data_IF_766846519544
#
_entry.id   IF_766846519544
#
_cell.length_a   1.000
_cell.length_b   1.000
_cell.length_c   1.000
_cell.angle_alpha   90.00
_cell.angle_beta   90.00
_cell.angle_gamma   90.00
#
_symmetry.space_group_name_H-M   'P 1'
#
loop_
_entity.id
_entity.type
_entity.pdbx_description
1 polymer ?
#
# COMPACT_ATOMS: atom_id res chain seq x y z
N UNK A 1 16.51 -1.47 39.28
CA UNK A 1 17.88 -0.54 39.11
C UNK A 1 19.04 -1.09 37.94
N UNK A 2 19.40 -2.58 38.05
CA UNK A 2 20.15 -2.98 37.88
C UNK A 2 20.00 -3.18 36.51
N UNK A 3 18.13 -3.45 35.44
CA UNK A 3 18.06 -3.94 34.08
C UNK A 3 17.83 -2.40 33.75
N UNK A 4 17.57 -1.33 34.27
CA UNK A 4 18.02 0.31 33.50
C UNK A 4 19.36 0.29 33.48
N UNK A 5 19.96 -0.14 34.05
CA UNK A 5 22.19 -0.07 33.94
C UNK A 5 22.17 -0.58 32.48
N UNK A 6 21.93 -1.57 32.23
CA UNK A 6 22.09 -2.89 31.60
C UNK A 6 21.80 -2.43 30.00
N UNK A 7 20.23 -1.71 29.94
CA UNK A 7 19.75 -0.91 28.71
C UNK A 7 20.43 0.75 28.36
N UNK A 8 21.06 1.56 29.43
CA UNK A 8 21.61 2.16 29.28
C UNK A 8 23.36 2.18 28.38
N UNK A 9 24.13 0.69 28.60
CA UNK A 9 25.07 0.28 28.43
C UNK A 9 25.01 0.32 26.76
N UNK A 10 23.83 -0.79 26.81
CA UNK A 10 22.97 -1.06 25.43
C UNK A 10 22.92 -0.37 24.49
N UNK A 11 22.22 0.76 24.94
CA UNK A 11 22.07 2.12 23.64
C UNK A 11 23.87 2.79 23.57
N UNK A 12 24.36 2.96 24.42
CA UNK A 12 25.61 3.38 24.30
C UNK A 12 26.75 2.76 23.26
N UNK A 13 26.64 1.39 23.18
CA UNK A 13 26.82 0.36 22.74
C UNK A 13 26.24 0.63 20.98
N UNK A 14 24.87 0.03 20.83
CA UNK A 14 24.56 0.77 19.75
C UNK A 14 24.55 1.73 18.93
N UNK A 15 24.79 3.20 19.92
CA UNK A 15 25.05 4.57 18.93
C UNK A 15 26.85 4.35 18.62
N UNK A 16 27.29 4.05 19.28
CA UNK A 16 28.82 3.75 18.96
C UNK A 16 29.03 3.29 17.94
N UNK A 17 28.56 1.90 18.01
CA UNK A 17 28.51 1.20 16.62
C UNK A 17 28.15 1.98 15.37
N UNK A 18 26.63 3.26 15.29
CA UNK A 18 26.39 3.36 14.43
C UNK A 18 27.77 4.86 14.05
N UNK A 19 27.95 5.04 15.16
CA UNK A 19 28.69 6.50 14.35
C UNK A 19 30.65 6.56 14.30
N UNK A 20 30.91 5.54 15.41
CA UNK A 20 32.36 4.92 14.99
C UNK A 20 32.57 4.21 13.97
N UNK A 21 31.82 3.20 14.10
CA UNK A 21 31.48 1.55 12.98
C UNK A 21 32.98 0.73 14.26
N UNK A 22 32.81 0.99 15.16
CA UNK A 22 33.65 0.22 16.25
C UNK A 22 32.54 -0.48 17.41
N UNK A 23 33.08 -1.89 17.70
CA UNK A 23 32.71 -2.25 19.27
C UNK A 23 33.77 -2.14 19.96
N UNK A 24 33.74 -1.57 20.86
CA UNK A 24 34.27 -1.57 22.56
C UNK A 24 34.32 -2.59 23.59
N UNK A 25 34.93 -3.80 23.32
CA UNK A 25 34.35 -5.19 24.23
C UNK A 25 35.56 -5.18 25.39
N UNK A 26 34.67 -5.36 26.27
CA UNK A 26 35.24 -5.98 27.41
C UNK A 26 36.52 -7.44 26.97
N UNK A 27 37.37 -7.16 27.53
CA UNK A 27 38.28 -8.80 27.35
C UNK A 27 38.06 -9.76 28.27
N UNK A 28 37.05 -9.74 30.08
CA UNK A 28 37.06 -10.49 30.64
C UNK A 28 35.67 -10.83 30.30
N UNK A 29 34.84 -11.68 29.23
CA UNK A 29 34.22 -12.55 29.16
C UNK A 29 32.93 -11.71 27.94
N UNK A 30 33.39 -10.71 27.35
CA UNK A 30 32.17 -10.25 26.07
C UNK A 30 32.93 -11.12 24.67
N UNK A 31 32.01 -11.51 23.90
CA UNK A 31 31.98 -12.26 22.63
C UNK A 31 31.11 -11.63 21.98
N UNK A 32 31.85 -10.89 20.70
CA UNK A 32 31.02 -9.93 19.82
C UNK A 32 30.92 -11.21 18.40
N UNK A 33 29.66 -11.68 18.07
CA UNK A 33 29.34 -12.23 17.09
C UNK A 33 28.53 -12.09 15.88
N UNK A 34 28.57 -11.29 14.93
CA UNK A 34 28.11 -10.87 13.77
C UNK A 34 26.98 -11.43 13.45
N UNK A 35 26.11 -11.77 14.04
CA UNK A 35 24.72 -11.99 13.23
C UNK A 35 24.26 -12.15 11.82
N UNK A 36 25.02 -12.12 10.46
CA UNK A 36 24.84 -12.22 9.12
C UNK A 36 23.24 -12.79 9.29
N UNK A 37 22.31 -11.51 9.04
CA UNK A 37 20.47 -11.63 8.52
C UNK A 37 20.98 -12.21 7.25
N UNK A 38 20.30 -13.63 6.69
CA UNK A 38 20.00 -13.75 5.14
C UNK A 38 18.79 -13.00 4.80
N UNK A 39 18.79 -12.07 3.67
CA UNK A 39 18.00 -11.32 2.75
C UNK A 39 16.99 -12.67 1.79
N UNK A 40 17.46 -13.99 1.59
CA UNK A 40 17.15 -14.24 0.66
C UNK A 40 15.66 -14.76 0.87
N UNK A 41 15.13 -14.88 1.88
CA UNK A 41 13.85 -14.70 2.11
C UNK A 41 12.59 -13.66 2.03
N UNK A 42 13.60 -12.27 1.61
CA UNK A 42 12.48 -11.47 1.99
C UNK A 42 11.21 -10.70 0.70
N UNK A 43 12.13 -11.71 -0.17
CA UNK A 43 10.44 -11.72 -1.40
C UNK A 43 9.63 -12.01 -0.86
N UNK A 44 9.27 -13.37 -0.18
CA UNK A 44 7.88 -13.58 0.17
C UNK A 44 7.03 -12.83 0.95
N UNK A 45 7.09 -12.10 2.27
CA UNK A 45 6.79 -11.52 3.13
C UNK A 45 6.21 -10.13 2.56
N UNK A 46 7.03 -9.61 1.15
CA UNK A 46 6.65 -7.98 0.22
C UNK A 46 5.93 -9.08 -0.71
N UNK A 47 5.83 -9.81 -1.26
CA UNK A 47 4.25 -10.49 -1.69
C UNK A 47 3.43 -10.06 -1.17
N UNK A 48 3.40 -11.16 -0.12
CA UNK A 48 1.80 -11.06 0.56
C UNK A 48 1.70 -9.41 0.85
N UNK A 49 2.49 -8.53 1.72
CA UNK A 49 2.24 -7.44 1.16
C UNK A 49 1.37 -6.79 0.37
N UNK A 50 2.12 -6.95 -1.13
CA UNK A 50 1.84 -6.71 -2.27
C UNK A 50 -0.47 -6.66 -2.53
N UNK A 51 -0.07 -8.56 -2.04
CA UNK A 51 -1.53 -8.75 -2.41
C UNK A 51 -2.62 -8.54 -1.04
N UNK A 52 -1.86 -8.33 -0.07
CA UNK A 52 -3.30 -7.74 0.82
C UNK A 52 -3.51 -6.33 0.56
N UNK A 53 -2.39 -5.26 0.34
CA UNK A 53 -2.76 -4.11 -0.18
C UNK A 53 -4.03 -4.35 -1.53
N UNK A 54 -3.73 -4.76 -2.21
CA UNK A 54 -4.77 -5.02 -3.42
C UNK A 54 -6.20 -4.97 -3.13
N UNK A 55 -6.03 -6.15 -1.79
CA UNK A 55 -7.16 -6.94 -1.18
C UNK A 55 -7.92 -5.64 -0.74
N UNK A 56 -6.89 -5.42 0.21
CA UNK A 56 -7.91 -3.99 0.94
C UNK A 56 -8.08 -3.17 -0.21
N UNK A 57 -7.47 -2.61 -1.15
CA UNK A 57 -8.04 -1.53 -2.44
C UNK A 57 -9.12 -1.82 -2.80
N UNK A 58 -9.52 -2.76 -2.94
CA UNK A 58 -10.24 -3.65 -3.95
C UNK A 58 -9.97 -3.39 -5.87
N UNK A 59 -8.51 -3.71 -5.73
CA UNK A 59 -8.42 -3.54 -7.00
C UNK A 59 -7.28 -4.55 -7.32
N UNK A 60 -7.54 -5.47 -8.61
CA UNK A 60 -6.70 -6.47 -8.76
C UNK A 60 -4.59 -6.47 -9.16
N UNK A 61 -3.88 -6.79 -8.23
CA UNK A 61 -2.23 -6.58 -8.38
C UNK A 61 -2.05 -6.43 -9.73
N UNK A 62 -2.60 -6.55 -10.80
CA UNK A 62 -1.67 -6.82 -11.96
C UNK A 62 -2.19 -5.52 -12.31
N UNK A 63 -3.53 -4.52 -12.20
CA UNK A 63 -3.69 -3.20 -12.17
C UNK A 63 -2.93 -2.48 -11.48
N UNK A 64 -3.18 -2.56 -9.90
CA UNK A 64 -2.28 -1.94 -9.20
C UNK A 64 -0.67 -1.57 -9.10
N UNK A 65 0.34 -3.13 -9.18
CA UNK A 65 1.54 -2.99 -9.43
C UNK A 65 1.91 -3.08 -10.54
N UNK A 66 0.68 -2.36 -12.00
CA UNK A 66 1.20 -2.79 -12.75
C UNK A 66 1.99 -4.04 -13.43
N UNK A 67 1.93 -5.30 -12.94
CA UNK A 67 3.01 -6.17 -13.11
C UNK A 67 1.95 -7.22 -13.80
N UNK A 68 2.46 -7.77 -14.85
CA UNK A 68 2.05 -8.82 -15.87
C UNK A 68 1.81 -10.38 -15.11
N UNK A 69 0.56 -10.51 -14.99
CA UNK A 69 -0.01 -11.92 -14.30
C UNK A 69 0.99 -12.68 -14.00
N UNK A 70 1.17 -13.26 -12.74
CA UNK A 70 1.91 -14.65 -12.38
C UNK A 70 1.72 -15.77 -13.30
N UNK A 71 2.27 -15.99 -14.65
CA UNK A 71 2.04 -17.55 -15.29
C UNK A 71 2.47 -17.23 -16.42
N UNK A 72 2.79 -18.28 -17.24
CA UNK A 72 3.16 -18.30 -19.03
C UNK A 72 2.20 -17.98 -19.79
N UNK A 73 0.68 -18.54 -19.33
CA UNK A 73 -0.93 -18.25 -20.44
C UNK A 73 -1.57 -16.86 -19.43
N UNK A 74 -1.26 -16.26 -18.32
CA UNK A 74 -2.25 -15.60 -17.36
C UNK A 74 -2.25 -14.40 -18.08
N UNK A 75 -2.89 -13.73 -19.32
CA UNK A 75 -3.44 -12.88 -19.97
C UNK A 75 -3.35 -11.58 -19.18
N UNK A 76 -4.20 -11.46 -18.19
CA UNK A 76 -4.53 -10.28 -17.42
C UNK A 76 -5.94 -9.86 -17.67
N UNK A 77 -6.85 -10.42 -18.62
CA UNK A 77 -7.69 -9.68 -19.78
C UNK A 77 -8.85 -10.20 -18.49
N UNK A 78 -9.33 -11.05 -17.22
CA UNK A 78 -10.22 -11.23 -16.09
C UNK A 78 -10.08 -10.44 -15.25
N UNK A 79 -9.10 -10.11 -15.14
CA UNK A 79 -8.68 -8.91 -13.28
C UNK A 79 -9.19 -7.58 -14.12
N UNK A 80 -8.66 -6.95 -15.83
CA UNK A 80 -9.00 -5.54 -16.12
C UNK A 80 -10.31 -5.97 -16.56
N UNK A 81 -11.29 -6.84 -16.89
CA UNK A 81 -12.82 -6.68 -17.33
C UNK A 81 -13.66 -6.71 -15.47
N UNK A 82 -12.73 -7.02 -15.07
CA UNK A 82 -13.51 -7.25 -13.59
C UNK A 82 -13.41 -5.47 -13.13
N UNK A 83 -12.53 -5.14 -12.78
CA UNK A 83 -12.05 -3.92 -12.42
C UNK A 83 -12.99 -2.90 -13.27
N UNK A 84 -12.73 -3.02 -14.29
CA UNK A 84 -14.12 -2.28 -15.44
C UNK A 84 -15.22 -2.16 -14.73
N UNK A 85 -16.18 -3.48 -14.71
CA UNK A 85 -17.12 -3.89 -14.49
C UNK A 85 -18.04 -3.42 -13.08
N UNK A 86 -16.88 -3.45 -11.94
CA UNK A 86 -16.35 -2.49 -10.33
C UNK A 86 -16.59 -1.30 -10.22
N UNK A 87 -16.19 -0.65 -11.76
CA UNK A 87 -15.94 0.89 -11.45
C UNK A 87 -17.25 1.28 -12.74
N UNK A 88 -17.56 0.65 -13.38
CA UNK A 88 -18.80 0.86 -13.71
C UNK A 88 -20.29 1.32 -13.30
N UNK A 89 -20.08 -0.42 -12.22
CA UNK A 89 -21.17 -0.55 -11.20
C UNK A 89 -21.63 0.60 -10.05
N UNK A 90 -20.08 1.06 -10.08
CA UNK A 90 -19.99 2.44 -8.81
C UNK A 90 -20.16 3.77 -9.46
N UNK A 91 -20.12 3.86 -10.85
CA UNK A 91 -20.68 5.22 -11.66
C UNK A 91 -22.02 5.46 -11.56
N UNK A 92 -22.45 4.15 -12.17
CA UNK A 92 -23.71 3.91 -12.40
C UNK A 92 -24.85 3.73 -10.74
N UNK A 93 -24.27 3.32 -9.87
CA UNK A 93 -24.76 3.77 -8.44
C UNK A 93 -25.16 4.80 -7.91
N UNK A 94 -23.41 5.54 -7.66
CA UNK A 94 -22.84 6.81 -6.89
C UNK A 94 -23.42 8.15 -7.57
N UNK A 95 -22.65 7.25 -9.27
CA UNK A 95 -22.44 9.12 -9.83
C UNK A 95 -23.47 9.91 -10.69
N UNK A 96 -24.05 8.79 -11.11
CA UNK A 96 -25.51 8.75 -12.32
C UNK A 96 -26.53 9.47 -11.71
N UNK A 97 -27.23 9.25 -10.54
CA UNK A 97 -27.82 9.91 -10.46
C UNK A 97 -28.37 11.21 -9.20
N UNK A 98 -26.87 11.38 -9.11
CA UNK A 98 -26.72 12.40 -8.50
C UNK A 98 -26.46 13.77 -9.83
N UNK A 99 -25.61 13.26 -10.75
CA UNK A 99 -25.74 13.65 -12.15
C UNK A 99 -26.48 14.41 -12.88
N UNK A 100 -27.19 13.43 -13.09
CA UNK A 100 -28.72 13.40 -13.50
C UNK A 100 -29.79 14.45 -12.36
N UNK A 101 -29.53 14.43 -10.84
CA UNK A 101 -30.41 15.25 -10.25
C UNK A 101 -29.29 17.14 -10.56
N UNK A 102 -28.63 17.10 -10.62
CA UNK A 102 -27.48 18.55 -11.05
C UNK A 102 -28.14 18.75 -12.30
N UNK A 103 -27.86 17.78 -13.44
CA UNK A 103 -28.72 18.47 -14.64
C UNK A 103 -30.29 18.70 -14.73
N UNK A 104 -31.09 18.05 -14.23
CA UNK A 104 -32.19 18.59 -13.91
C UNK A 104 -32.74 20.12 -13.65
N UNK A 105 -31.49 20.08 -12.31
CA UNK A 105 -31.87 21.38 -11.76
C UNK A 105 -31.46 22.42 -12.32
N UNK A 106 -30.23 22.46 -12.86
CA UNK A 106 -29.56 23.31 -14.05
C UNK A 106 -30.79 23.59 -15.19
N UNK A 107 -31.41 22.38 -15.93
CA UNK A 107 -32.10 22.78 -17.03
C UNK A 107 -33.83 23.45 -16.74
N UNK A 108 -33.89 23.20 -15.21
CA UNK A 108 -35.15 23.73 -14.59
C UNK A 108 -34.68 25.42 -14.27
N UNK A 109 -33.73 25.38 -14.05
CA UNK A 109 -33.29 26.89 -13.78
C UNK A 109 -33.88 27.57 -14.88
N UNK A 110 -34.65 29.35 -14.55
CA UNK A 110 -35.05 30.11 -15.52
C UNK A 110 -33.75 30.50 -16.38
N UNK A 111 -32.56 30.45 -16.07
CA UNK A 111 -31.69 31.21 -16.51
C UNK A 111 -30.73 30.12 -17.20
N UNK A 112 -31.20 28.40 -17.15
CA UNK A 112 -30.83 27.73 -17.61
C UNK A 112 -30.73 27.12 -18.81
N UNK A 113 -29.61 26.33 -19.46
CA UNK A 113 -29.63 26.36 -20.71
C UNK A 113 -31.13 25.43 -21.69
N UNK A 114 -32.34 25.31 -20.96
CA UNK A 114 -33.10 24.63 -21.38
C UNK A 114 -34.40 25.71 -21.38
N UNK A 115 -34.53 27.06 -20.76
CA UNK A 115 -35.15 28.17 -20.40
C UNK A 115 -36.27 27.70 -19.17
N UNK A 116 -36.16 26.01 -18.37
CA UNK A 116 -37.19 26.37 -17.03
C UNK A 116 -37.92 24.80 -17.92
N UNK A 117 -37.34 24.10 -19.26
CA UNK A 117 -37.89 22.71 -19.50
C UNK A 117 -37.13 21.60 -18.75
N UNK A 118 -37.45 20.90 -18.15
CA UNK A 118 -36.73 19.49 -18.15
C UNK A 118 -36.52 18.64 -19.28
N UNK A 119 -34.94 17.94 -19.06
CA UNK A 119 -35.21 17.23 -20.44
C UNK A 119 -35.55 15.75 -20.47
#
# INVERSE_FOLDING_TARGET
QETSLIQARMQLLDMSRSDVRAVVLDAEGEEFSRQNFNWAGIKDPFTIMMLRLSSAARIPVTVLMGQSPAGMDATGESDIRWFYDQTEAHREKYFEPKLRELIRLITLAKDGPTGGKEL
#
